data_IF_127025376996
#
_entry.id   IF_127025376996
#
_cell.length_a   1.000
_cell.length_b   1.000
_cell.length_c   1.000
_cell.angle_alpha   90.00
_cell.angle_beta   90.00
_cell.angle_gamma   90.00
#
_symmetry.space_group_name_H-M   'P 1'
#
loop_
_entity.id
_entity.type
_entity.pdbx_description
1 polymer ?
#
# COMPACT_ATOMS: atom_id res chain seq x y z
N UNK A 1 -28.79 -34.03 -81.67
CA UNK A 1 -27.03 -33.86 -81.00
C UNK A 1 -27.73 -32.26 -80.89
N UNK A 2 -27.75 -32.08 -78.98
CA UNK A 2 -27.38 -31.06 -78.41
C UNK A 2 -26.95 -30.84 -77.69
N UNK A 3 -25.22 -30.40 -77.81
CA UNK A 3 -24.54 -29.96 -76.46
C UNK A 3 -25.06 -29.15 -75.30
N UNK A 4 -24.96 -29.30 -74.04
CA UNK A 4 -24.89 -28.34 -73.11
C UNK A 4 -23.71 -28.02 -72.52
N UNK A 5 -23.93 -26.82 -72.48
CA UNK A 5 -22.16 -26.18 -71.73
C UNK A 5 -22.91 -25.93 -70.08
N UNK A 6 -21.90 -26.70 -69.46
CA UNK A 6 -22.27 -26.76 -67.72
C UNK A 6 -21.20 -25.14 -67.68
N UNK A 7 -21.86 -24.15 -67.12
CA UNK A 7 -21.43 -22.75 -66.84
C UNK A 7 -21.10 -23.29 -64.99
N UNK A 8 -19.77 -23.63 -65.21
CA UNK A 8 -19.04 -23.90 -63.40
C UNK A 8 -19.14 -22.38 -62.61
N UNK A 9 -19.73 -22.06 -61.79
CA UNK A 9 -19.61 -20.76 -60.79
C UNK A 9 -18.45 -21.27 -59.62
N UNK A 10 -17.58 -20.34 -60.28
CA UNK A 10 -16.24 -20.20 -58.60
C UNK A 10 -17.02 -19.21 -57.51
N UNK A 11 -17.23 -19.74 -56.81
CA UNK A 11 -17.51 -19.08 -55.58
C UNK A 11 -16.19 -18.27 -54.86
N UNK A 12 -15.59 -17.19 -55.30
CA UNK A 12 -14.75 -16.21 -54.50
C UNK A 12 -14.84 -16.60 -52.39
N UNK A 13 -14.26 -17.30 -52.08
CA UNK A 13 -14.16 -16.80 -50.51
C UNK A 13 -12.96 -15.91 -50.58
N UNK A 14 -13.97 -14.83 -50.01
CA UNK A 14 -13.72 -13.35 -49.45
C UNK A 14 -12.73 -14.20 -48.25
N UNK A 15 -11.13 -14.24 -47.75
CA UNK A 15 -10.28 -14.19 -46.59
C UNK A 15 -11.15 -12.55 -46.42
N UNK A 16 -11.95 -12.82 -44.75
CA UNK A 16 -11.50 -11.61 -44.00
C UNK A 16 -10.48 -11.54 -43.15
N UNK A 17 -9.47 -10.88 -43.52
CA UNK A 17 -8.56 -9.85 -43.39
C UNK A 17 -9.03 -9.65 -41.64
N UNK A 18 -7.94 -9.58 -40.56
CA UNK A 18 -8.49 -9.30 -39.10
C UNK A 18 -8.22 -7.66 -39.77
N UNK A 19 -9.40 -6.85 -39.12
CA UNK A 19 -9.29 -5.63 -39.35
C UNK A 19 -8.29 -4.98 -38.13
N UNK A 20 -6.89 -4.51 -38.42
CA UNK A 20 -6.44 -3.83 -36.96
C UNK A 20 -7.18 -2.82 -36.77
N UNK A 21 -7.25 -2.92 -35.22
CA UNK A 21 -7.79 -1.64 -34.20
C UNK A 21 -7.10 -0.74 -34.25
N UNK A 22 -7.73 0.32 -34.92
CA UNK A 22 -6.91 1.59 -34.38
C UNK A 22 -6.93 1.68 -33.13
N UNK A 23 -5.93 2.12 -32.79
CA UNK A 23 -5.55 2.85 -31.70
C UNK A 23 -6.71 4.06 -31.40
N UNK A 24 -7.33 3.15 -30.11
CA UNK A 24 -7.89 4.07 -29.05
C UNK A 24 -7.52 5.58 -29.27
N UNK A 25 -8.42 6.94 -29.66
CA UNK A 25 -7.60 8.26 -28.93
C UNK A 25 -7.44 7.86 -27.80
N UNK A 26 -6.25 7.84 -27.67
CA UNK A 26 -5.73 8.13 -26.16
C UNK A 26 -7.08 8.99 -25.26
N UNK A 27 -6.96 8.70 -24.11
CA UNK A 27 -8.13 9.34 -23.49
C UNK A 27 -6.62 10.16 -22.50
N UNK A 28 -6.97 11.73 -22.67
CA UNK A 28 -5.52 12.03 -22.37
C UNK A 28 -6.05 12.07 -20.91
N UNK A 29 -5.98 11.21 -19.99
CA UNK A 29 -5.92 11.50 -18.38
C UNK A 29 -4.85 12.80 -18.09
N UNK A 30 -5.55 13.49 -17.28
CA UNK A 30 -5.00 15.09 -17.70
C UNK A 30 -3.88 14.14 -16.18
N UNK A 31 -2.54 14.45 -16.47
CA UNK A 31 -1.43 13.80 -15.68
C UNK A 31 -1.53 14.27 -14.53
N UNK A 32 -1.21 13.74 -13.29
CA UNK A 32 -1.35 13.90 -11.76
C UNK A 32 -0.07 15.09 -11.51
N UNK A 33 -1.02 16.44 -11.92
CA UNK A 33 0.43 17.86 -12.18
C UNK A 33 1.37 17.34 -10.88
N UNK A 34 2.35 17.50 -11.38
CA UNK A 34 2.94 18.10 -9.95
C UNK A 34 3.70 16.93 -8.44
N UNK A 35 4.15 15.77 -8.75
CA UNK A 35 4.24 14.73 -7.37
C UNK A 35 5.63 13.68 -8.01
N UNK A 36 5.80 13.04 -6.97
CA UNK A 36 6.25 11.72 -7.24
C UNK A 36 6.05 10.54 -6.21
N UNK A 37 6.06 9.48 -6.66
CA UNK A 37 6.20 8.06 -6.13
C UNK A 37 7.72 7.59 -5.66
N UNK A 38 7.66 7.49 -4.30
CA UNK A 38 8.61 6.92 -3.69
C UNK A 38 8.28 5.34 -3.72
N UNK A 39 9.46 4.30 -4.31
CA UNK A 39 8.96 3.04 -4.27
C UNK A 39 10.71 1.95 -3.10
N UNK A 40 10.08 1.33 -2.35
CA UNK A 40 11.48 0.38 -1.59
C UNK A 40 11.55 -0.93 -2.23
N UNK A 41 12.13 -1.15 -2.86
CA UNK A 41 12.65 -2.21 -3.80
C UNK A 41 13.32 -3.34 -2.98
N UNK A 42 12.56 -3.99 -2.13
CA UNK A 42 12.38 -5.10 -1.13
C UNK A 42 13.90 -5.97 -1.52
N UNK A 43 13.68 -6.61 -2.80
CA UNK A 43 14.66 -7.61 -3.06
C UNK A 43 16.26 -7.17 -3.54
N UNK A 44 15.95 -5.83 -4.27
CA UNK A 44 16.64 -4.85 -5.22
C UNK A 44 18.06 -4.59 -4.11
N UNK A 45 17.39 -4.06 -2.57
CA UNK A 45 18.07 -3.12 -1.28
C UNK A 45 18.14 -1.90 -2.33
N UNK A 46 16.99 -1.00 -2.80
CA UNK A 46 17.06 0.11 -3.45
C UNK A 46 15.93 1.11 -3.12
N UNK A 47 15.77 2.00 -3.16
CA UNK A 47 15.24 3.43 -3.40
C UNK A 47 14.67 4.43 -4.52
N UNK A 48 13.49 4.20 -4.97
CA UNK A 48 13.35 4.60 -6.32
C UNK A 48 12.62 6.27 -6.28
N UNK A 49 12.63 7.01 -7.00
CA UNK A 49 11.65 8.17 -7.35
C UNK A 49 11.42 7.77 -8.32
N UNK A 50 9.96 8.14 -8.74
CA UNK A 50 9.34 8.02 -9.91
C UNK A 50 8.39 9.51 -10.00
N UNK A 51 8.77 10.30 -11.36
CA UNK A 51 8.17 11.61 -11.37
C UNK A 51 6.62 11.53 -11.97
N UNK A 52 5.61 11.60 -11.42
CA UNK A 52 3.83 11.05 -11.23
C UNK A 52 3.96 11.90 -13.43
N UNK A 53 4.45 13.10 -13.32
CA UNK A 53 3.99 13.95 -14.40
C UNK A 53 4.34 12.95 -15.95
N UNK A 54 5.55 12.83 -15.92
CA UNK A 54 6.02 12.29 -17.00
C UNK A 54 6.11 10.62 -17.04
N UNK A 55 5.80 9.92 -15.66
CA UNK A 55 5.85 8.47 -15.59
C UNK A 55 6.81 7.75 -15.73
N UNK A 56 8.47 8.61 -15.55
CA UNK A 56 9.87 8.32 -15.31
C UNK A 56 10.10 7.58 -14.66
N UNK A 57 11.04 6.86 -13.73
CA UNK A 57 12.01 6.75 -12.80
C UNK A 57 13.02 7.66 -12.97
N UNK A 58 12.92 8.88 -12.38
CA UNK A 58 13.88 9.86 -12.07
C UNK A 58 15.72 9.38 -11.38
N UNK A 59 15.14 8.64 -9.94
CA UNK A 59 16.16 8.50 -8.99
C UNK A 59 16.40 7.34 -8.49
N UNK A 60 17.49 6.47 -8.40
CA UNK A 60 17.49 5.01 -8.20
C UNK A 60 18.63 5.09 -7.22
N UNK A 61 18.89 4.88 -6.16
CA UNK A 61 19.82 4.69 -5.03
C UNK A 61 19.08 3.27 -4.23
N UNK A 62 20.99 2.74 -3.68
CA UNK A 62 21.02 1.69 -2.98
C UNK A 62 20.99 2.38 -1.42
N UNK A 63 20.05 1.25 -0.87
CA UNK A 63 19.35 1.61 0.57
C UNK A 63 19.71 0.77 1.22
N UNK A 64 19.27 0.83 2.30
CA UNK A 64 19.29 -0.83 3.31
C UNK A 64 19.14 -1.80 2.78
N UNK A 65 19.47 -3.07 3.75
CA UNK A 65 18.99 -4.51 3.70
C UNK A 65 17.52 -4.84 3.27
N UNK A 66 16.96 -4.94 2.98
CA UNK A 66 15.51 -5.39 2.60
C UNK A 66 14.68 -4.57 3.04
N UNK A 67 14.49 -3.35 2.67
CA UNK A 67 13.59 -1.93 2.76
C UNK A 67 11.87 -2.29 2.66
N UNK A 68 11.27 -2.25 3.09
CA UNK A 68 9.79 -2.56 3.53
C UNK A 68 9.00 -1.16 3.06
N UNK A 69 8.65 -0.62 4.34
CA UNK A 69 7.60 0.12 4.39
C UNK A 69 7.91 1.93 4.23
N UNK A 70 7.33 2.99 3.50
CA UNK A 70 7.72 4.38 3.49
C UNK A 70 6.89 4.74 4.32
N UNK A 71 7.15 6.10 4.55
CA UNK A 71 6.08 7.41 5.07
C UNK A 71 7.43 8.35 4.74
N UNK A 72 6.46 9.83 4.44
CA UNK A 72 6.99 11.08 3.67
C UNK A 72 7.11 11.97 4.70
N UNK A 73 7.99 12.94 5.25
CA UNK A 73 7.84 13.89 6.15
C UNK A 73 6.45 14.83 5.45
N UNK A 74 5.93 15.38 6.34
CA UNK A 74 4.50 16.40 6.40
C UNK A 74 5.15 17.90 5.61
N UNK A 75 6.43 18.10 5.70
CA UNK A 75 6.69 19.07 4.50
C UNK A 75 7.25 18.16 3.32
N UNK A 76 7.31 17.58 2.92
CA UNK A 76 7.67 16.76 1.46
C UNK A 76 8.93 16.47 1.00
N UNK A 77 10.12 17.20 2.43
CA UNK A 77 11.29 17.28 2.29
C UNK A 77 12.39 15.79 2.51
N UNK A 78 11.20 15.27 2.86
CA UNK A 78 11.81 13.87 3.61
C UNK A 78 10.82 12.79 3.24
N UNK A 79 11.69 11.32 2.70
CA UNK A 79 11.42 10.33 2.74
C UNK A 79 12.22 9.20 4.26
N UNK A 80 11.18 8.66 5.07
CA UNK A 80 11.79 7.39 5.47
C UNK A 80 11.42 5.95 5.11
N UNK A 81 11.87 5.02 5.70
CA UNK A 81 12.32 3.91 5.38
C UNK A 81 12.64 2.80 6.27
N UNK A 82 11.92 2.23 6.19
CA UNK A 82 11.79 0.58 7.27
C UNK A 82 12.47 -0.14 6.74
N UNK A 83 13.92 -0.28 7.72
CA UNK A 83 15.09 -1.51 7.09
C UNK A 83 14.90 -2.59 8.00
N UNK A 84 13.98 -3.11 7.35
CA UNK A 84 13.37 -4.82 7.71
C UNK A 84 14.65 -6.23 7.76
N UNK A 85 15.61 -5.99 7.00
CA UNK A 85 17.02 -6.81 6.95
C UNK A 85 17.83 -6.26 8.07
N UNK A 86 17.71 -5.33 8.77
CA UNK A 86 18.35 -4.42 9.78
C UNK A 86 17.58 -4.68 11.30
N UNK A 87 18.10 -3.03 11.35
CA UNK A 87 17.53 -2.42 12.81
C UNK A 87 17.26 -1.03 12.83
N UNK A 88 17.29 -0.21 11.70
CA UNK A 88 17.37 0.84 11.11
C UNK A 88 15.95 1.60 10.37
N UNK A 89 15.56 3.15 11.03
CA UNK A 89 14.80 3.74 10.19
C UNK A 89 16.20 4.70 9.44
N UNK A 90 15.70 4.45 8.01
CA UNK A 90 16.59 5.61 7.48
C UNK A 90 15.97 6.31 6.36
N UNK A 91 16.40 8.11 6.40
CA UNK A 91 16.00 9.07 6.46
C UNK A 91 16.69 9.37 4.74
N UNK A 92 15.87 9.53 4.03
CA UNK A 92 16.31 10.04 2.87
C UNK A 92 15.81 11.32 2.30
N UNK A 93 16.50 12.71 1.59
CA UNK A 93 15.94 13.43 1.17
C UNK A 93 14.85 13.57 -0.19
N UNK A 94 13.69 14.09 -0.38
CA UNK A 94 13.15 13.97 -1.32
C UNK A 94 13.73 14.15 -3.03
N UNK A 95 14.52 15.13 -3.04
CA UNK A 95 14.79 15.77 -3.80
C UNK A 95 16.03 14.91 -5.26
N UNK A 96 17.39 14.27 -4.05
CA UNK A 96 18.37 13.72 -4.37
C UNK A 96 18.38 11.92 -4.26
N UNK A 97 17.64 11.59 -2.93
CA UNK A 97 17.90 10.70 -2.34
C UNK A 97 19.18 10.27 -1.86
N UNK A 98 19.36 11.52 -1.12
CA UNK A 98 20.57 11.22 -0.09
C UNK A 98 20.00 10.99 1.17
N UNK A 99 20.89 9.60 2.09
CA UNK A 99 20.84 9.49 3.34
C UNK A 99 21.33 10.67 4.52
N UNK A 100 19.95 11.67 4.61
CA UNK A 100 20.41 12.32 5.51
C UNK A 100 20.56 11.51 6.88
N UNK A 101 19.97 10.70 7.60
CA UNK A 101 19.77 10.36 8.66
C UNK A 101 19.60 8.52 8.60
N UNK A 102 20.48 7.52 9.56
CA UNK A 102 19.73 6.92 10.09
C UNK A 102 19.75 6.32 11.67
N UNK A 103 18.38 5.80 11.96
CA UNK A 103 18.50 5.82 13.41
C UNK A 103 18.39 4.29 13.87
N UNK A 104 18.87 4.04 14.93
CA UNK A 104 19.21 2.70 15.02
C UNK A 104 18.27 2.49 16.13
N UNK A 105 17.36 1.17 15.86
CA UNK A 105 16.05 1.37 17.00
C UNK A 105 16.77 -0.40 17.78
N UNK A 106 18.08 -0.58 17.95
CA UNK A 106 18.40 -1.21 18.57
C UNK A 106 18.72 -2.90 17.48
N UNK A 107 19.52 -3.68 18.80
CA UNK A 107 19.52 -5.24 18.31
C UNK A 107 18.28 -6.22 17.51
N UNK A 108 18.38 -6.57 16.72
CA UNK A 108 16.72 -7.37 16.14
C UNK A 108 15.61 -6.63 16.26
N UNK A 109 15.77 -5.10 15.60
CA UNK A 109 14.16 -4.44 15.95
C UNK A 109 13.19 -5.07 14.64
N UNK A 110 13.99 -5.29 13.35
CA UNK A 110 13.05 -5.61 12.36
C UNK A 110 12.00 -4.62 12.01
N UNK A 111 12.50 -3.41 11.76
CA UNK A 111 11.68 -2.22 11.35
C UNK A 111 10.53 -2.60 10.20
N UNK A 112 9.13 -2.50 10.89
CA UNK A 112 8.60 -2.55 9.23
C UNK A 112 7.60 -1.53 8.93
N UNK A 113 6.41 -1.48 9.49
CA UNK A 113 5.51 -0.56 9.72
C UNK A 113 5.49 0.78 9.82
N UNK A 114 5.59 1.67 8.92
CA UNK A 114 6.41 3.38 9.65
C UNK A 114 5.33 4.13 8.86
N UNK A 115 5.33 5.37 10.04
CA UNK A 115 4.22 6.17 9.94
C UNK A 115 4.90 7.63 10.46
N UNK A 116 5.21 8.66 9.01
CA UNK A 116 5.45 10.26 9.81
C UNK A 116 4.41 10.85 9.95
N UNK A 117 4.32 11.23 11.38
CA UNK A 117 3.08 12.31 12.16
C UNK A 117 2.81 13.60 11.82
N UNK A 118 1.78 14.23 11.66
CA UNK A 118 1.71 15.41 11.41
C UNK A 118 2.60 16.39 11.97
N UNK A 119 2.89 15.87 13.47
CA UNK A 119 3.44 16.53 14.59
C UNK A 119 5.05 16.78 14.25
N UNK A 120 5.46 16.18 13.13
CA UNK A 120 6.90 15.84 12.99
C UNK A 120 7.75 14.49 13.54
N UNK A 121 7.04 13.83 14.29
CA UNK A 121 7.62 12.74 14.71
C UNK A 121 7.43 11.77 14.30
N UNK A 122 8.26 10.50 14.30
CA UNK A 122 8.07 9.17 13.22
C UNK A 122 7.41 7.93 14.64
N UNK A 123 6.97 7.11 13.45
CA UNK A 123 6.56 6.33 14.24
C UNK A 123 6.64 4.91 13.98
N UNK A 124 7.22 3.92 14.14
CA UNK A 124 7.35 2.58 13.81
C UNK A 124 7.52 1.25 14.39
N UNK A 125 7.13 0.61 14.15
CA UNK A 125 6.91 -1.27 14.55
C UNK A 125 8.15 -1.84 14.64
N UNK A 126 8.51 -2.45 15.34
CA UNK A 126 9.98 -3.59 15.03
C UNK A 126 9.35 -5.18 16.01
N UNK A 127 9.25 -5.26 14.51
CA UNK A 127 8.73 -7.17 14.94
C UNK A 127 9.51 -8.13 15.41
N UNK A 128 10.32 -7.89 15.62
CA UNK A 128 11.88 -8.73 16.01
C UNK A 128 11.54 -8.59 17.50
N UNK A 129 11.34 -6.97 17.79
CA UNK A 129 11.41 -7.16 19.46
C UNK A 129 10.06 -7.10 20.14
N UNK A 130 8.65 -7.12 19.56
CA UNK A 130 7.31 -6.67 19.34
C UNK A 130 6.87 -5.78 20.45
N UNK A 131 7.58 -4.47 19.36
CA UNK A 131 7.38 -3.18 20.19
C UNK A 131 6.78 -2.60 19.08
N UNK A 132 6.37 -0.95 19.48
CA UNK A 132 6.17 0.17 18.69
C UNK A 132 7.84 1.12 19.32
N UNK A 133 8.24 1.97 18.45
CA UNK A 133 8.74 2.95 18.34
C UNK A 133 8.86 4.13 18.38
N UNK A 134 8.32 4.82 18.94
CA UNK A 134 8.27 6.64 19.04
C UNK A 134 9.85 7.50 18.75
N UNK A 135 10.01 7.60 17.39
CA UNK A 135 11.00 8.68 17.24
C UNK A 135 10.65 9.81 17.43
N UNK A 136 11.18 10.95 18.22
CA UNK A 136 10.62 12.74 18.37
C UNK A 136 12.05 12.89 17.69
N UNK A 137 11.79 14.07 16.87
CA UNK A 137 12.70 14.58 16.17
C UNK A 137 13.41 14.16 15.14
N UNK A 138 13.53 13.49 14.29
CA UNK A 138 13.75 12.77 13.73
C UNK A 138 15.27 12.65 12.86
N UNK A 139 14.80 14.71 12.53
CA UNK A 139 16.16 15.14 11.64
C UNK A 139 17.20 16.14 12.55
N UNK A 140 16.93 16.06 13.98
CA UNK A 140 17.24 16.54 14.77
C UNK A 140 17.90 15.67 15.77
N UNK A 141 18.19 15.66 16.85
CA UNK A 141 18.77 14.81 18.30
C UNK A 141 17.27 13.74 18.04
N UNK A 142 17.75 12.76 17.37
CA UNK A 142 16.36 12.10 17.62
C UNK A 142 16.37 11.22 19.38
N UNK A 143 15.68 11.12 19.39
CA UNK A 143 14.99 10.27 20.67
C UNK A 143 14.01 9.30 20.21
N UNK A 144 14.99 8.03 20.83
CA UNK A 144 13.74 7.00 20.89
C UNK A 144 13.05 6.47 22.19
N UNK A 145 11.89 6.41 22.02
CA UNK A 145 10.58 5.70 23.34
C UNK A 145 10.42 3.92 22.55
N UNK A 146 10.54 3.08 23.14
CA UNK A 146 9.95 1.96 22.62
C UNK A 146 8.79 1.84 23.38
N UNK A 147 8.29 0.97 22.94
CA UNK A 147 7.07 0.07 23.57
C UNK A 147 6.38 -0.75 23.56
N UNK A 148 6.53 -1.89 24.32
CA UNK A 148 6.43 -2.88 24.04
C UNK A 148 4.89 -3.25 24.13
N UNK A 149 4.91 -4.26 22.86
CA UNK A 149 3.28 -4.47 22.81
C UNK A 149 3.07 -6.18 23.31
N UNK A 150 4.23 -6.86 23.54
CA UNK A 150 4.59 -8.13 23.68
C UNK A 150 3.74 -8.99 22.91
N UNK A 151 3.83 -8.88 21.71
CA UNK A 151 2.71 -9.59 21.01
C UNK A 151 3.78 -9.91 19.80
N UNK A 152 3.73 -11.13 19.00
CA UNK A 152 4.61 -11.58 17.97
C UNK A 152 3.67 -10.79 16.52
N UNK A 153 5.05 -10.41 15.90
CA UNK A 153 4.66 -9.92 14.39
C UNK A 153 3.70 -8.72 14.78
N UNK A 154 4.24 -7.51 15.55
CA UNK A 154 3.58 -6.09 15.19
C UNK A 154 4.08 -5.73 13.88
N UNK A 155 3.36 -5.88 13.31
CA UNK A 155 3.49 -5.77 11.78
C UNK A 155 3.34 -3.90 11.22
N UNK A 156 1.74 -3.61 11.47
CA UNK A 156 1.59 -2.26 10.46
C UNK A 156 0.93 -1.60 11.92
N UNK A 157 0.64 -0.05 11.48
CA UNK A 157 0.90 0.95 12.48
C UNK A 157 -0.03 2.11 11.97
N UNK A 158 -0.79 2.44 13.05
CA UNK A 158 -1.94 3.51 12.71
C UNK A 158 -1.65 4.24 14.03
N UNK A 159 -1.88 5.89 13.62
CA UNK A 159 -1.23 6.76 14.79
C UNK A 159 -2.61 7.61 14.68
N UNK A 160 -2.91 7.64 15.85
CA UNK A 160 -4.20 8.76 16.31
C UNK A 160 -3.62 10.25 15.69
N UNK A 161 -4.10 11.31 15.20
CA UNK A 161 -4.05 12.37 14.76
C UNK A 161 -3.58 13.78 15.59
N UNK A 162 -4.05 13.15 17.19
CA UNK A 162 -3.46 13.47 18.58
C UNK A 162 -1.92 12.99 18.55
N UNK A 163 -1.57 12.14 18.28
CA UNK A 163 -0.40 11.83 18.72
C UNK A 163 -0.14 10.96 20.03
N UNK A 164 -1.62 10.66 20.59
CA UNK A 164 -1.41 9.69 21.81
C UNK A 164 -1.73 8.68 21.57
N UNK A 165 -1.67 8.04 20.94
CA UNK A 165 -2.23 6.44 20.57
C UNK A 165 -1.44 5.71 19.25
N UNK A 166 -1.35 4.51 19.03
CA UNK A 166 -0.92 3.82 18.16
C UNK A 166 -1.79 2.65 17.99
N UNK A 167 -2.06 2.29 17.37
CA UNK A 167 -2.40 1.26 16.98
C UNK A 167 -1.78 -0.05 16.36
N UNK A 168 -1.20 -1.31 16.46
CA UNK A 168 -0.59 -2.25 15.62
C UNK A 168 -1.21 -3.74 15.19
N UNK A 169 -1.18 -4.14 14.14
CA UNK A 169 -1.60 -5.47 13.78
C UNK A 169 -0.62 -6.20 14.42
N UNK A 170 -0.99 -7.04 14.91
CA UNK A 170 0.39 -8.39 15.27
C UNK A 170 -0.31 -9.65 14.96
N UNK A 171 0.65 -10.17 13.62
CA UNK A 171 0.24 -10.77 13.03
C UNK A 171 0.59 -12.26 13.37
N UNK A 172 1.39 -12.56 14.39
CA UNK A 172 1.71 -14.23 14.83
C UNK A 172 0.68 -14.26 16.21
N UNK A 173 0.39 -13.25 17.00
CA UNK A 173 -0.52 -13.44 17.87
C UNK A 173 -1.48 -13.06 17.55
N UNK A 174 -2.49 -12.87 16.33
CA UNK A 174 -4.01 -12.75 15.54
C UNK A 174 -4.44 -11.69 15.82
N UNK A 175 -4.02 -10.03 17.08
CA UNK A 175 -4.68 -9.36 17.74
C UNK A 175 -4.43 -7.78 16.59
N UNK A 176 -4.66 -7.14 17.31
CA UNK A 176 -4.86 -5.58 17.47
C UNK A 176 -4.57 -5.17 18.84
N UNK A 177 -2.96 -4.33 18.54
CA UNK A 177 -3.26 -3.89 20.14
C UNK A 177 -3.35 -2.19 19.92
N UNK A 178 -3.91 -1.78 20.96
CA UNK A 178 -3.72 0.02 21.29
C UNK A 178 -2.49 0.02 22.34
N UNK A 179 -1.66 0.81 21.68
CA UNK A 179 -0.70 1.69 22.30
C UNK A 179 -1.00 2.98 23.20
N UNK A 180 -0.87 3.32 23.98
CA UNK A 180 -0.82 4.30 24.85
C UNK A 180 0.10 4.76 24.98
N UNK A 181 0.44 5.79 23.90
CA UNK A 181 2.22 6.66 24.24
C UNK A 181 2.07 7.64 25.00
N UNK A 182 0.98 8.08 26.14
CA UNK A 182 1.25 8.85 27.14
C UNK A 182 1.88 8.04 28.49
N UNK A 183 1.07 6.65 28.46
CA UNK A 183 1.41 5.82 29.40
C UNK A 183 2.54 5.10 29.49
N UNK A 184 3.39 4.94 27.91
CA UNK A 184 3.83 3.74 27.82
C UNK A 184 3.65 2.78 27.96
N UNK A 185 2.50 2.40 27.35
CA UNK A 185 1.90 0.97 27.80
C UNK A 185 1.12 0.49 26.65
N UNK A 186 1.44 -0.89 26.46
CA UNK A 186 0.29 -1.59 25.51
C UNK A 186 -1.02 -1.39 26.84
N UNK A 187 -2.12 -0.98 26.27
CA UNK A 187 -3.64 -0.74 26.93
C UNK A 187 -4.64 -2.23 26.70
N UNK A 188 -4.42 -2.66 25.98
CA UNK A 188 -5.53 -3.38 25.58
C UNK A 188 -4.97 -3.86 23.86
N UNK A 189 -5.65 -5.33 23.84
CA UNK A 189 -5.71 -6.46 22.56
C UNK A 189 -6.73 -7.27 22.33
N UNK A 190 -7.27 -6.77 21.10
CA UNK A 190 -8.45 -7.54 21.03
C UNK A 190 -7.37 -8.37 19.69
N UNK A 191 -8.67 -9.85 19.40
CA UNK A 191 -8.23 -10.90 18.47
C UNK A 191 -9.12 -10.67 17.35
N UNK A 192 -8.49 -10.22 15.79
CA UNK A 192 -9.33 -10.07 14.65
C UNK A 192 -8.68 -10.70 13.52
N UNK A 193 -9.32 -12.27 13.44
CA UNK A 193 -9.01 -12.94 12.27
C UNK A 193 -7.61 -13.71 12.24
N UNK A 194 -7.48 -14.49 11.71
CA UNK A 194 -5.96 -14.64 11.18
C UNK A 194 -5.02 -14.47 10.41
N UNK A 195 -4.03 -13.70 10.98
CA UNK A 195 -3.27 -13.12 10.43
C UNK A 195 -3.31 -11.38 9.70
N UNK A 196 -4.00 -10.79 10.50
CA UNK A 196 -3.84 -9.42 10.89
C UNK A 196 -3.05 -8.94 10.11
N UNK A 197 -2.97 -7.76 8.66
CA UNK A 197 -1.97 -7.47 8.30
C UNK A 197 -1.81 -6.10 8.08
N UNK A 198 -3.12 -5.87 7.40
CA UNK A 198 -2.77 -4.14 6.96
C UNK A 198 -3.83 -3.42 8.23
N UNK A 199 -3.24 -1.99 8.43
CA UNK A 199 -4.18 -1.27 9.39
C UNK A 199 -4.41 0.29 8.89
N UNK A 200 -5.87 1.07 8.77
CA UNK A 200 -5.83 1.52 8.92
C UNK A 200 -6.62 2.99 9.92
N UNK A 201 -6.41 4.23 10.11
CA UNK A 201 -8.11 4.98 10.96
C UNK A 201 -7.94 5.84 9.85
N UNK A 202 -9.69 5.52 9.93
CA UNK A 202 -10.48 6.70 9.39
C UNK A 202 -9.92 8.07 9.41
N UNK A 203 -10.20 9.16 8.47
CA UNK A 203 -9.59 10.39 8.50
C UNK A 203 -10.53 11.19 9.57
N UNK A 204 -11.52 10.82 10.42
CA UNK A 204 -12.19 11.45 11.22
C UNK A 204 -11.54 10.92 12.62
N UNK A 205 -11.13 9.55 12.69
CA UNK A 205 -10.57 9.06 13.80
C UNK A 205 -11.32 7.92 15.12
N UNK A 206 -12.61 7.61 13.99
CA UNK A 206 -13.47 6.93 14.54
C UNK A 206 -13.92 5.87 14.35
N UNK A 207 -13.17 5.28 13.29
CA UNK A 207 -13.27 3.54 13.08
C UNK A 207 -11.91 3.49 12.57
N UNK A 208 -11.21 2.19 13.33
CA UNK A 208 -9.87 1.56 12.79
C UNK A 208 -10.02 0.26 12.20
N UNK A 209 -9.94 0.67 10.47
CA UNK A 209 -9.44 -0.46 9.79
C UNK A 209 -8.86 -1.66 9.88
N UNK A 210 -8.87 -2.52 9.56
CA UNK A 210 -7.92 -3.85 9.52
C UNK A 210 -8.13 -4.98 8.88
N UNK A 211 -7.21 -5.55 7.93
CA UNK A 211 -7.29 -6.38 6.97
C UNK A 211 -6.69 -7.69 7.69
N UNK A 212 -6.86 -8.87 7.74
CA UNK A 212 -6.25 -9.94 8.15
C UNK A 212 -6.78 -11.14 7.18
N UNK A 213 -5.35 -11.59 6.44
CA UNK A 213 -5.01 -12.39 5.04
C UNK A 213 -5.55 -13.75 5.30
N UNK A 214 -5.43 -14.19 6.47
CA UNK A 214 -5.80 -15.20 6.48
C UNK A 214 -6.97 -15.62 6.76
N UNK A 215 -8.00 -14.95 6.82
CA UNK A 215 -9.16 -14.92 7.15
C UNK A 215 -9.90 -14.67 6.25
N UNK A 216 -9.34 -13.82 4.91
CA UNK A 216 -9.81 -13.18 3.78
C UNK A 216 -11.18 -12.47 3.84
N UNK A 217 -10.91 -11.38 5.03
CA UNK A 217 -12.14 -10.77 6.00
C UNK A 217 -10.97 -8.81 6.02
N UNK A 218 -12.04 -8.34 5.68
CA UNK A 218 -11.80 -6.69 6.70
C UNK A 218 -12.45 -6.76 7.91
N UNK A 219 -11.79 -5.77 8.57
CA UNK A 219 -12.90 -5.20 10.02
C UNK A 219 -13.23 -4.17 10.11
N UNK A 220 -13.81 -3.72 10.95
CA UNK A 220 -13.76 -2.16 11.76
C UNK A 220 -14.03 -2.56 12.70
N UNK A 221 -13.15 -1.47 13.34
CA UNK A 221 -13.04 -1.70 14.82
C UNK A 221 -13.74 0.44 15.37
N UNK A 222 -13.68 -0.61 16.70
CA UNK A 222 -13.37 0.94 17.27
C UNK A 222 -12.16 1.44 17.99
N UNK A 223 -11.63 2.79 17.71
CA UNK A 223 -10.40 2.35 18.01
C UNK A 223 -9.83 2.59 19.10
N UNK A 224 -10.57 3.30 20.43
CA UNK A 224 -10.79 3.23 21.81
C UNK A 224 -10.61 1.87 22.70
N UNK A 225 -12.03 1.15 22.28
CA UNK A 225 -12.68 0.40 22.96
C UNK A 225 -11.98 -1.40 22.16
N UNK A 226 -11.38 -1.24 20.98
CA UNK A 226 -10.94 -2.17 20.00
C UNK A 226 -12.14 -3.03 19.86
N UNK A 227 -14.02 -2.58 20.00
CA UNK A 227 -14.74 -3.55 19.74
C UNK A 227 -15.17 -3.86 18.24
N UNK A 228 -15.07 -4.98 18.02
CA UNK A 228 -15.25 -5.17 16.57
C UNK A 228 -17.00 -4.57 16.61
N UNK A 229 -16.66 -4.09 15.15
CA UNK A 229 -17.99 -3.47 14.99
C UNK A 229 -18.95 -4.18 13.42
N UNK A 230 -17.53 -4.76 12.71
CA UNK A 230 -18.20 -5.45 11.15
C UNK A 230 -17.16 -6.24 11.21
N UNK A 231 -17.49 -7.10 10.33
CA UNK A 231 -16.63 -8.34 9.68
C UNK A 231 -17.06 -7.88 8.56
N UNK A 232 -16.22 -7.56 7.26
CA UNK A 232 -16.89 -7.77 5.99
C UNK A 232 -15.99 -8.79 5.39
N UNK A 233 -16.41 -9.29 4.43
CA UNK A 233 -15.58 -10.82 3.21
C UNK A 233 -14.91 -9.43 2.34
N UNK A 234 -14.02 -9.52 2.16
CA UNK A 234 -13.11 -9.46 0.71
C UNK A 234 -12.79 -10.14 -0.07
N UNK A 235 -12.12 -10.02 -1.38
CA UNK A 235 -11.20 -10.92 -2.02
C UNK A 235 -10.12 -11.88 -1.39
N UNK A 236 -9.51 -13.02 -1.93
CA UNK A 236 -8.56 -13.76 -0.92
C UNK A 236 -7.04 -13.24 -0.63
N UNK A 237 -6.56 -13.21 0.13
CA UNK A 237 -5.73 -12.83 1.28
C UNK A 237 -5.01 -11.50 1.37
N UNK A 238 -6.53 -10.45 1.82
CA UNK A 238 -5.95 -9.54 1.70
C UNK A 238 -4.84 -8.35 2.60
N UNK A 239 -3.97 -7.93 2.06
CA UNK A 239 -2.82 -7.36 2.58
C UNK A 239 -2.78 -6.29 2.99
N UNK A 240 -2.93 -5.04 2.24
CA UNK A 240 -3.44 -3.74 2.70
C UNK A 240 -4.73 -3.49 2.92
N UNK A 241 -4.97 -2.62 3.69
CA UNK A 241 -5.94 -1.76 3.87
C UNK A 241 -6.05 -0.30 4.12
N UNK A 242 -6.83 1.01 3.03
CA UNK A 242 -6.74 1.81 3.51
C UNK A 242 -7.86 2.60 2.69
N UNK A 243 -7.82 4.04 3.73
CA UNK A 243 -9.41 4.45 4.11
C UNK A 243 -8.70 5.65 3.12
N UNK A 244 -9.77 5.74 2.24
CA UNK A 244 -9.70 7.33 1.00
C UNK A 244 -9.46 7.96 1.58
N UNK A 245 -9.21 9.56 1.53
CA UNK A 245 -9.10 10.58 2.08
C UNK A 245 -10.54 11.67 2.51
N UNK A 246 -11.53 11.38 1.88
CA UNK A 246 -12.82 11.88 1.77
C UNK A 246 -13.71 11.04 2.96
N UNK A 247 -13.41 9.78 3.60
CA UNK A 247 -13.66 8.65 4.20
C UNK A 247 -14.75 7.90 4.09
N UNK A 248 -15.14 8.03 2.80
CA UNK A 248 -16.02 7.12 2.23
C UNK A 248 -16.10 5.82 1.84
N UNK A 249 -14.72 5.53 1.73
CA UNK A 249 -14.71 3.65 0.96
C UNK A 249 -13.19 3.75 1.69
N UNK A 250 -13.01 2.71 2.37
CA UNK A 250 -11.84 1.99 2.25
C UNK A 250 -11.59 0.77 1.57
N UNK A 251 -10.45 0.42 0.88
CA UNK A 251 -9.98 -0.61 -0.24
C UNK A 251 -8.72 -1.20 0.27
N UNK A 252 -8.95 -2.75 0.19
CA UNK A 252 -8.04 -3.79 0.47
C UNK A 252 -7.15 -4.16 -0.69
N UNK A 253 -6.01 -4.63 -0.42
CA UNK A 253 -5.31 -5.10 -1.72
C UNK A 253 -5.31 -6.94 -2.14
N UNK A 254 -6.07 -7.37 -2.51
CA UNK A 254 -6.25 -8.85 -2.81
C UNK A 254 -5.43 -9.51 -3.12
N UNK A 255 -4.17 -10.34 -2.24
CA UNK A 255 -2.79 -10.31 -3.21
C UNK A 255 -3.57 -11.46 -3.99
N UNK A 256 -4.10 -12.61 -3.80
CA UNK A 256 -4.22 -13.99 -4.37
C UNK A 256 -5.31 -14.14 -5.73
N UNK A 257 -5.69 -13.23 -5.24
CA UNK A 257 -7.49 -12.82 -6.47
C UNK A 257 -6.37 -11.65 -7.68
N UNK A 258 -5.50 -10.73 -7.27
CA UNK A 258 -4.61 -9.82 -7.99
C UNK A 258 -5.91 -9.09 -8.50
N UNK A 259 -6.44 -8.15 -7.46
CA UNK A 259 -7.44 -7.13 -7.62
C UNK A 259 -7.59 -6.18 -6.24
N UNK A 260 -8.63 -5.47 -5.87
CA UNK A 260 -8.93 -5.06 -5.20
C UNK A 260 -10.74 -4.70 -4.09
N UNK A 261 -10.72 -5.26 -3.20
CA UNK A 261 -12.17 -4.97 -2.33
C UNK A 261 -11.82 -3.58 -2.46
N UNK A 262 -13.36 -2.99 -2.61
CA UNK A 262 -13.68 -1.64 -2.44
C UNK A 262 -15.01 -1.98 -1.56
N UNK A 263 -15.12 -1.13 -0.18
CA UNK A 263 -15.91 -1.15 1.04
C UNK A 263 -16.32 0.14 1.03
N UNK A 264 -17.68 0.52 1.42
CA UNK A 264 -18.40 1.39 1.92
C UNK A 264 -18.20 1.60 3.15
N UNK A 265 -17.82 2.81 3.92
CA UNK A 265 -17.35 3.02 5.05
C UNK A 265 -18.80 2.87 6.07
N UNK A 266 -19.60 3.36 5.64
CA UNK A 266 -21.17 3.74 5.84
C UNK A 266 -21.68 3.08 6.34
N UNK A 267 -21.67 1.91 5.31
CA UNK A 267 -22.83 0.21 5.20
C UNK A 267 -22.11 -0.87 5.78
N UNK A 268 -20.54 -0.41 5.83
CA UNK A 268 -19.50 -1.75 6.29
C UNK A 268 -19.89 -3.04 4.86
N UNK A 269 -20.19 -2.74 3.55
CA UNK A 269 -20.48 -3.43 2.61
C UNK A 269 -19.31 -3.68 1.69
N UNK A 270 -19.31 -4.70 0.94
CA UNK A 270 -17.56 -4.57 -0.04
C UNK A 270 -18.87 -4.23 -1.31
N UNK A 271 -18.64 -3.41 -2.16
CA UNK A 271 -20.02 -2.79 -3.23
C UNK A 271 -19.04 -2.93 -4.60
N UNK A 272 -17.50 -3.34 -4.60
CA UNK A 272 -17.15 -3.99 -5.72
C UNK A 272 -15.56 -4.04 -5.47
N UNK A 273 -15.55 -5.26 -6.68
CA UNK A 273 -13.84 -5.57 -6.42
C UNK A 273 -13.51 -4.57 -7.77
N UNK A 274 -11.83 -4.40 -8.29
CA UNK A 274 -11.18 -3.58 -9.14
C UNK A 274 -10.01 -5.21 -9.36
N UNK A 275 -10.60 -5.07 -10.85
CA UNK A 275 -9.42 -6.01 -11.14
C UNK A 275 -7.72 -5.46 -11.29
N UNK A 276 -7.15 -5.68 -10.87
CA UNK A 276 -5.93 -4.49 -11.13
C UNK A 276 -4.94 -5.29 -11.86
N UNK A 277 -4.66 -6.73 -11.67
CA UNK A 277 -4.17 -7.59 -12.71
C UNK A 277 -4.74 -7.62 -14.03
N UNK A 278 -5.59 -7.63 -14.58
CA UNK A 278 -5.99 -7.53 -15.39
C UNK A 278 -8.15 -8.41 -15.43
N UNK A 279 -8.32 -8.73 -16.57
CA UNK A 279 -9.40 -9.69 -16.18
C UNK A 279 -9.26 -11.03 -16.52
N UNK A 280 -7.75 -11.89 -16.70
CA UNK A 280 -7.41 -12.97 -16.38
C UNK A 280 -6.89 -13.38 -15.19
N UNK A 281 -7.25 -12.52 -14.28
CA UNK A 281 -6.59 -12.47 -12.41
C UNK A 281 -5.27 -12.84 -12.63
N UNK A 282 -4.45 -11.91 -12.69
CA UNK A 282 -3.23 -12.67 -12.52
C UNK A 282 -2.41 -12.69 -11.12
N UNK A 283 -2.52 -13.46 -10.21
CA UNK A 283 -2.45 -13.16 -8.74
C UNK A 283 -0.50 -12.94 -8.62
N UNK A 284 -0.33 -13.99 -9.59
CA UNK A 284 1.37 -13.71 -10.33
C UNK A 284 2.15 -12.55 -10.22
N UNK A 285 1.01 -11.28 -10.23
CA UNK A 285 2.00 -9.83 -9.49
C UNK A 285 2.35 -9.49 -8.56
N UNK A 286 1.42 -10.33 -7.51
CA UNK A 286 1.88 -9.77 -6.22
C UNK A 286 1.72 -8.32 -5.88
N UNK A 287 0.21 -7.85 -5.52
CA UNK A 287 -0.20 -6.68 -5.40
C UNK A 287 0.16 -7.08 -3.73
N UNK A 288 1.01 -5.70 -3.64
CA UNK A 288 2.00 -5.71 -1.69
C UNK A 288 0.38 -4.17 -1.05
N UNK A 289 1.63 -3.40 -1.51
CA UNK A 289 1.15 -1.90 -0.84
C UNK A 289 0.27 -1.26 -1.79
N UNK A 290 -1.07 -0.83 -1.27
CA UNK A 290 -1.60 0.39 -1.39
C UNK A 290 -1.51 1.96 -1.19
N UNK A 291 -1.87 2.35 -1.87
CA UNK A 291 -2.06 3.88 -1.42
C UNK A 291 -2.72 4.63 -2.39
N UNK A 292 -3.56 6.10 -1.94
CA UNK A 292 -4.34 6.89 -2.50
C UNK A 292 -3.64 7.90 -2.95
N UNK A 293 -3.66 8.63 -3.92
CA UNK A 293 -3.80 9.93 -4.14
C UNK A 293 -4.22 10.72 -3.17
N UNK A 294 -3.67 12.04 -2.94
CA UNK A 294 -3.78 12.73 -2.16
C UNK A 294 -5.56 13.28 -2.25
N UNK A 295 -5.89 13.73 -3.37
CA UNK A 295 -7.24 14.02 -3.87
C UNK A 295 -8.11 12.84 -3.60
N UNK A 296 -7.44 11.69 -3.31
CA UNK A 296 -8.54 10.34 -3.50
C UNK A 296 -9.24 10.03 -4.64
N UNK A 297 -8.75 10.80 -5.81
CA UNK A 297 -9.36 9.88 -7.42
C UNK A 297 -8.30 8.78 -8.02
N UNK A 298 -6.90 8.48 -7.36
CA UNK A 298 -6.58 7.23 -7.71
C UNK A 298 -5.86 6.48 -6.70
N UNK A 299 -5.81 5.08 -7.22
CA UNK A 299 -5.32 4.16 -6.17
C UNK A 299 -3.45 3.54 -7.16
N UNK A 300 -2.62 4.04 -6.14
CA UNK A 300 -1.62 3.09 -6.64
C UNK A 300 -0.78 1.98 -5.51
N UNK A 301 -0.78 0.76 -6.85
CA UNK A 301 -0.40 -0.21 -6.42
C UNK A 301 0.86 -0.96 -6.38
N UNK A 302 1.23 -1.53 -5.48
CA UNK A 302 2.83 -1.97 -5.55
C UNK A 302 2.80 -3.23 -6.47
N UNK A 303 3.07 -3.66 -7.83
CA UNK A 303 3.14 -5.14 -8.23
C UNK A 303 4.64 -5.58 -7.83
N UNK A 304 4.70 -6.45 -7.02
CA UNK A 304 6.28 -6.98 -6.57
C UNK A 304 7.08 -7.42 -7.18
N UNK A 305 6.61 -8.40 -7.50
CA UNK A 305 6.98 -9.45 -8.63
C UNK A 305 7.27 -8.69 -9.86
N UNK A 306 6.86 -7.54 -11.12
CA UNK A 306 6.65 -7.20 -12.06
C UNK A 306 7.48 -6.07 -11.94
N UNK A 307 8.01 -5.78 -10.78
CA UNK A 307 8.68 -4.56 -10.83
C UNK A 307 7.78 -3.01 -11.10
N UNK A 308 6.37 -3.14 -11.08
CA UNK A 308 5.62 -2.02 -11.40
C UNK A 308 4.48 -1.33 -10.41
N UNK A 309 3.88 -0.51 -10.52
CA UNK A 309 3.14 0.35 -9.87
C UNK A 309 1.92 0.69 -10.65
N UNK A 310 1.05 -0.15 -10.68
CA UNK A 310 -0.33 0.00 -10.65
C UNK A 310 -1.00 1.41 -10.40
N UNK A 311 -1.26 2.01 -11.65
CA UNK A 311 -1.91 3.38 -11.41
C UNK A 311 -3.58 3.26 -11.70
N UNK A 312 -4.68 3.35 -10.77
CA UNK A 312 -5.65 2.85 -10.82
C UNK A 312 -6.97 4.14 -10.70
N UNK A 313 -7.65 4.49 -12.02
CA UNK A 313 -8.42 5.31 -11.53
C UNK A 313 -9.55 4.79 -10.64
N UNK A 314 -9.96 5.59 -9.99
CA UNK A 314 -10.85 5.33 -8.92
C UNK A 314 -12.46 4.96 -9.44
N UNK A 315 -12.65 6.20 -10.06
CA UNK A 315 -14.39 6.04 -10.48
C UNK A 315 -14.56 5.00 -11.45
N UNK A 316 -13.70 4.83 -12.38
CA UNK A 316 -13.53 3.59 -13.57
C UNK A 316 -13.28 2.42 -12.89
N UNK A 317 -12.44 2.27 -12.26
CA UNK A 317 -11.46 0.86 -11.29
C UNK A 317 -10.28 0.47 -12.80
N UNK A 318 -10.51 1.43 -13.77
CA UNK A 318 -9.60 0.87 -14.82
C UNK A 318 -8.32 1.21 -14.37
N UNK A 319 -7.03 0.14 -15.23
CA UNK A 319 -5.97 1.00 -14.55
C UNK A 319 -4.93 1.54 -16.18
N UNK A 320 -5.09 3.06 -15.43
CA UNK A 320 -4.79 3.74 -16.39
C UNK A 320 -3.40 3.16 -17.41
N UNK A 321 -2.15 3.52 -16.32
CA UNK A 321 -0.72 3.30 -16.49
C UNK A 321 0.05 1.85 -15.53
N UNK A 322 0.93 1.52 -15.80
CA UNK A 322 1.73 1.43 -14.59
C UNK A 322 3.32 1.56 -14.73
N UNK A 323 3.61 2.20 -13.71
CA UNK A 323 5.12 3.20 -13.27
C UNK A 323 5.83 2.01 -13.29
N UNK A 324 7.00 2.70 -13.49
CA UNK A 324 8.29 1.69 -12.51
C UNK A 324 8.41 1.37 -11.63
N UNK A 325 8.82 0.38 -11.14
CA UNK A 325 9.02 0.13 -9.75
C UNK A 325 10.42 -0.32 -9.09
N UNK A 326 10.83 -0.70 -8.44
CA UNK A 326 12.17 -0.80 -8.31
C UNK A 326 12.44 -2.64 -7.61
N UNK A 327 13.60 -3.48 -7.83
CA UNK A 327 13.89 -4.59 -7.40
C UNK A 327 13.41 -5.15 -6.36
N UNK A 328 11.66 -5.54 -6.71
CA UNK A 328 10.60 -6.10 -5.93
C UNK A 328 9.94 -5.11 -5.33
N UNK A 329 9.28 -4.32 -5.84
CA UNK A 329 8.58 -2.76 -5.56
C UNK A 329 7.52 -2.91 -4.25
N UNK A 330 7.94 -2.82 -3.28
CA UNK A 330 7.37 -3.18 -1.93
C UNK A 330 6.07 -2.13 -1.18
N UNK A 331 6.87 -1.37 -0.13
CA UNK A 331 5.95 -0.09 0.60
C UNK A 331 6.58 1.47 -0.70
N UNK A 332 5.43 2.23 -0.74
CA UNK A 332 4.87 2.96 -1.24
C UNK A 332 4.69 4.59 -0.81
N UNK A 333 5.03 5.47 -1.29
CA UNK A 333 4.81 6.94 -0.80
C UNK A 333 5.05 7.87 -1.83
N UNK A 334 4.22 8.51 -1.18
CA UNK A 334 3.53 10.13 -2.30
C UNK A 334 4.04 11.56 -1.85
N UNK A 335 4.31 12.23 -2.44
CA UNK A 335 4.79 14.14 -2.40
C UNK A 335 3.77 14.52 -3.77
N UNK A 336 2.99 15.65 -3.21
CA UNK A 336 2.57 16.86 -4.26
C UNK A 336 3.71 17.74 -4.57
#
# INVERSE_FOLDING_TARGET
MKSAIALGSVLALAACAPQAREPNPGFLVDPVADGALFVAGKFGNTLAKVDLASGEQTLLVKSCANPHELATSPDDQYVALACYGGQTVDIFRTDDLVRARSIDLGENARPHGILWHANGDLYATAEGRQSVFWIREPLGAAETFEYATGKQGSHMIAVAPSGNHAWTTDLGSKTVTLVDLKTRRASRSVEVGEEPEGIALSPDGETLWVSARGSDKAFALDPMTLEVRQEIATGAFPLRIVVRPQGDFAVTSDLADGGLTVINTATGGSVRSIPVAGPDGAPERMQVTILWSPDGERIYVAETRDNTIAEVDFASGEVLRRLPGTGGGDGIAIIE
#
